data_IF_833805758984
#
_entry.id   IF_833805758984
#
_cell.length_a   1.000
_cell.length_b   1.000
_cell.length_c   1.000
_cell.angle_alpha   90.00
_cell.angle_beta   90.00
_cell.angle_gamma   90.00
#
_symmetry.space_group_name_H-M   'P 1'
#
loop_
_entity.id
_entity.type
_entity.pdbx_description
1 polymer ?
#
# COMPACT_ATOMS: atom_id res chain seq x y z
N UNK A 1 -1.62 -7.95 -11.92
CA UNK A 1 -2.13 -8.64 -11.01
C UNK A 1 -2.10 -8.23 -9.17
N UNK A 2 -2.70 -7.74 -8.45
CA UNK A 2 -2.01 -6.83 -7.33
C UNK A 2 -3.45 -7.27 -6.20
N UNK A 3 -3.23 -8.15 -5.38
CA UNK A 3 -4.29 -8.82 -4.13
C UNK A 3 -3.63 -8.39 -2.77
N UNK A 4 -4.79 -7.68 -2.59
CA UNK A 4 -5.16 -6.56 -1.19
C UNK A 4 -6.05 -7.64 -0.06
N UNK A 5 -5.41 -7.57 1.04
CA UNK A 5 -6.35 -7.92 2.17
C UNK A 5 -5.49 -6.92 3.22
N UNK A 6 -6.61 -6.81 4.00
CA UNK A 6 -7.06 -6.07 5.74
C UNK A 6 -6.90 -7.06 6.83
N UNK A 7 -5.65 -6.81 7.06
CA UNK A 7 -5.24 -7.87 8.14
C UNK A 7 -5.60 -7.56 9.80
N UNK A 8 -6.12 -6.10 10.01
CA UNK A 8 -6.75 -5.42 11.19
C UNK A 8 -7.33 -4.35 10.29
N UNK A 9 -8.39 -4.14 10.85
CA UNK A 9 -9.54 -2.91 10.75
C UNK A 9 -9.65 -1.55 11.84
N UNK A 10 -8.84 -2.18 13.46
CA UNK A 10 -9.05 -1.50 14.60
C UNK A 10 -8.22 -0.43 14.85
N UNK A 11 -8.65 1.61 14.82
CA UNK A 11 -7.28 2.07 15.45
C UNK A 11 -7.33 2.24 16.83
N UNK A 12 -6.82 2.63 17.38
CA UNK A 12 -5.99 2.70 19.12
C UNK A 12 -5.42 2.05 19.74
N UNK A 13 -7.10 0.79 19.74
CA UNK A 13 -6.87 -0.43 20.52
C UNK A 13 -7.85 -1.47 20.19
N UNK A 14 -6.84 -2.92 20.43
CA UNK A 14 -7.23 -4.12 19.63
C UNK A 14 -8.83 -4.49 20.48
N UNK A 15 -9.46 -5.03 19.57
CA UNK A 15 -10.91 -5.28 20.01
C UNK A 15 -11.01 -7.11 19.71
N UNK A 16 -11.68 -7.48 20.66
CA UNK A 16 -12.19 -9.27 20.20
C UNK A 16 -12.14 -9.44 18.76
N UNK A 17 -13.39 -8.33 18.15
CA UNK A 17 -13.40 -9.12 17.07
C UNK A 17 -12.50 -8.04 15.89
N UNK A 18 -11.79 -7.20 15.80
CA UNK A 18 -10.77 -6.31 14.95
C UNK A 18 -9.58 -6.77 16.04
N UNK A 19 -8.68 -6.84 14.74
CA UNK A 19 -6.97 -6.22 15.83
C UNK A 19 -6.72 -4.86 14.77
N UNK A 20 -5.36 -4.63 15.26
CA UNK A 20 -5.27 -3.56 15.26
C UNK A 20 -4.72 -2.88 13.71
N UNK A 21 -4.75 -2.25 13.12
CA UNK A 21 -4.17 -1.62 11.62
C UNK A 21 -3.55 -2.47 10.80
N UNK A 22 -3.27 -3.15 10.22
CA UNK A 22 -2.38 -3.71 9.08
C UNK A 22 -3.10 -3.41 7.62
N UNK A 23 -2.56 -3.78 6.46
CA UNK A 23 -2.90 -4.32 5.05
C UNK A 23 -2.05 -5.04 4.56
N UNK A 24 -2.30 -5.86 3.95
CA UNK A 24 -1.57 -6.63 3.29
C UNK A 24 -1.38 -6.46 1.81
N UNK A 25 -0.18 -6.42 1.14
CA UNK A 25 -0.65 -6.47 -0.66
C UNK A 25 0.38 -7.60 -1.43
N UNK A 26 -0.10 -8.44 -1.81
CA UNK A 26 0.26 -9.58 -2.62
C UNK A 26 0.66 -8.82 -4.16
N UNK A 27 2.20 -9.05 -4.20
CA UNK A 27 2.33 -8.73 -6.05
C UNK A 27 3.65 -9.79 -6.31
N UNK A 28 3.27 -10.44 -7.55
CA UNK A 28 4.24 -11.37 -7.82
C UNK A 28 4.04 -12.55 -6.68
N UNK A 29 4.99 -12.68 -6.45
CA UNK A 29 5.28 -13.74 -5.19
C UNK A 29 5.92 -12.80 -4.45
N UNK A 30 5.88 -11.75 -3.88
CA UNK A 30 6.62 -10.96 -3.15
C UNK A 30 4.96 -10.70 -1.99
N UNK A 31 5.21 -10.13 -0.66
CA UNK A 31 4.27 -9.58 0.19
C UNK A 31 4.62 -7.88 0.87
N UNK A 32 3.77 -7.37 0.54
CA UNK A 32 4.39 -5.94 1.32
C UNK A 32 3.66 -5.57 2.26
N UNK A 33 3.78 -5.57 3.45
CA UNK A 33 2.47 -5.02 4.58
C UNK A 33 2.73 -3.42 5.36
N UNK A 34 1.51 -3.19 5.09
CA UNK A 34 1.61 -1.40 5.70
C UNK A 34 0.85 -1.82 6.56
N UNK A 35 1.93 -1.04 7.47
CA UNK A 35 1.89 -1.17 8.84
C UNK A 35 1.76 -2.31 9.41
N UNK A 36 2.03 -2.38 11.41
CA UNK A 36 1.85 -3.54 12.00
C UNK A 36 1.50 -3.39 12.84
N UNK A 37 -0.20 -3.28 13.54
CA UNK A 37 -0.30 -3.32 14.60
C UNK A 37 -0.17 -4.89 15.53
N UNK A 38 -0.24 -4.95 16.70
CA UNK A 38 -0.50 -5.89 17.59
C UNK A 38 -1.29 -7.01 16.74
N UNK A 39 -0.83 -8.19 16.90
CA UNK A 39 -1.53 -9.37 16.34
C UNK A 39 -1.42 -9.63 14.79
N UNK A 40 -0.82 -8.40 14.24
CA UNK A 40 -0.72 -8.54 12.97
C UNK A 40 0.31 -10.00 12.51
N UNK A 41 1.21 -10.97 13.08
CA UNK A 41 1.42 -11.74 12.97
C UNK A 41 0.60 -12.69 12.89
N UNK A 42 -0.82 -12.77 13.49
CA UNK A 42 -1.35 -13.80 13.52
C UNK A 42 -2.34 -14.02 12.87
N UNK A 43 -3.11 -12.29 11.54
CA UNK A 43 -3.61 -12.32 11.05
C UNK A 43 -2.69 -12.86 9.51
N UNK A 44 -1.52 -12.64 9.57
CA UNK A 44 -0.77 -13.13 8.29
C UNK A 44 -0.76 -14.82 8.46
N UNK A 45 -0.61 -15.43 9.51
CA UNK A 45 -0.54 -16.78 9.40
C UNK A 45 -2.25 -17.16 8.85
N UNK A 46 -3.27 -16.63 9.64
CA UNK A 46 -4.68 -16.82 9.18
C UNK A 46 -4.92 -16.57 7.62
N UNK A 47 -4.07 -15.80 7.59
CA UNK A 47 -4.36 -15.41 5.61
C UNK A 47 -3.22 -16.49 4.86
N UNK A 48 -2.31 -17.05 5.25
CA UNK A 48 -1.98 -18.11 4.50
C UNK A 48 -1.23 -17.72 3.02
N UNK A 49 -1.19 -16.70 2.95
CA UNK A 49 -0.25 -16.27 1.91
C UNK A 49 1.58 -16.41 2.00
N UNK A 50 1.75 -16.93 3.37
CA UNK A 50 3.55 -17.49 3.34
C UNK A 50 4.50 -16.22 3.87
N UNK A 51 4.97 -16.49 5.36
CA UNK A 51 4.96 -15.36 6.02
C UNK A 51 6.79 -15.15 5.22
N UNK A 52 7.14 -16.00 4.78
CA UNK A 52 8.67 -15.75 3.88
C UNK A 52 9.05 -14.94 3.13
N UNK A 53 7.36 -14.41 2.30
CA UNK A 53 7.13 -13.92 0.96
C UNK A 53 7.30 -12.55 1.50
N UNK A 54 6.74 -11.93 2.61
CA UNK A 54 7.50 -10.55 3.16
C UNK A 54 8.67 -10.12 2.93
N UNK A 55 9.11 -9.23 2.08
CA UNK A 55 10.33 -8.53 1.68
C UNK A 55 10.26 -7.23 2.22
N UNK A 56 8.59 -6.46 2.78
CA UNK A 56 8.71 -5.03 2.95
C UNK A 56 7.61 -4.84 3.95
N UNK A 57 8.20 -4.15 4.75
CA UNK A 57 6.84 -3.02 5.83
C UNK A 57 6.92 -1.84 5.45
N UNK A 58 6.19 -1.18 4.78
CA UNK A 58 5.79 0.44 5.36
C UNK A 58 5.31 0.71 6.68
N UNK A 59 6.01 1.30 7.26
CA UNK A 59 5.14 2.03 8.35
C UNK A 59 4.86 3.51 8.32
N UNK A 60 3.44 4.05 8.36
CA UNK A 60 2.68 4.95 8.03
C UNK A 60 3.59 6.19 9.28
N UNK A 61 3.24 5.97 10.43
CA UNK A 61 3.70 6.33 11.26
C UNK A 61 3.87 5.63 12.43
N UNK A 62 4.10 6.24 14.05
CA UNK A 62 4.82 5.39 15.01
C UNK A 62 4.44 5.41 16.38
N UNK A 63 2.91 5.68 16.32
CA UNK A 63 2.15 5.11 17.11
C UNK A 63 1.43 3.64 17.69
N UNK A 64 1.75 3.00 18.33
CA UNK A 64 1.29 1.99 19.16
C UNK A 64 0.66 1.21 18.53
N UNK A 65 -0.33 1.34 17.74
CA UNK A 65 -1.64 0.94 17.14
C UNK A 65 -1.08 0.20 15.63
N UNK A 66 0.12 0.80 14.63
CA UNK A 66 1.11 0.81 13.91
C UNK A 66 2.14 0.14 13.87
N UNK A 67 2.43 0.34 15.11
CA UNK A 67 4.33 -0.46 15.42
C UNK A 67 4.42 -1.32 16.23
N UNK A 68 3.30 -1.72 17.47
CA UNK A 68 3.16 -2.79 18.50
C UNK A 68 3.09 -4.04 18.34
N UNK A 69 3.21 -4.89 16.58
CA UNK A 69 3.04 -6.00 16.05
C UNK A 69 4.73 -6.23 15.49
N UNK A 70 5.30 -5.10 15.23
CA UNK A 70 6.88 -5.38 14.54
C UNK A 70 7.73 -6.60 15.31
N UNK A 71 7.90 -6.65 17.03
CA UNK A 71 8.90 -7.31 17.59
C UNK A 71 8.40 -9.34 17.34
N UNK A 72 6.69 -8.88 17.35
CA UNK A 72 6.11 -10.59 17.52
C UNK A 72 6.12 -10.56 15.59
N UNK A 73 5.75 -10.10 15.23
CA UNK A 73 6.30 -10.68 13.33
C UNK A 73 7.53 -10.53 12.78
N UNK A 74 8.90 -9.86 13.66
CA UNK A 74 9.67 -10.32 13.10
C UNK A 74 10.82 -11.14 13.71
N UNK A 75 10.09 -12.03 14.98
CA UNK A 75 10.54 -13.28 15.64
C UNK A 75 9.77 -14.43 14.25
N UNK A 76 8.68 -14.10 14.19
CA UNK A 76 7.79 -15.28 13.55
C UNK A 76 8.25 -14.93 11.81
N UNK A 77 9.13 -14.22 11.74
CA UNK A 77 9.27 -14.31 10.20
C UNK A 77 10.68 -15.56 10.34
N UNK A 78 11.62 -15.34 11.29
CA UNK A 78 13.03 -16.15 11.84
C UNK A 78 12.39 -17.57 11.97
N UNK A 79 11.35 -17.90 12.81
CA UNK A 79 10.82 -18.78 12.89
C UNK A 79 9.90 -19.81 11.72
N UNK A 80 9.48 -18.93 11.07
CA UNK A 80 9.03 -19.50 9.58
C UNK A 80 10.26 -19.92 8.62
N UNK A 81 11.68 -19.96 9.05
CA UNK A 81 12.70 -20.27 8.47
C UNK A 81 13.39 -18.70 7.18
N UNK A 82 12.78 -18.06 7.67
CA UNK A 82 13.37 -16.38 7.10
C UNK A 82 14.82 -16.60 7.19
N UNK A 83 16.04 -16.75 6.02
CA UNK A 83 17.37 -16.82 6.77
C UNK A 83 18.37 -15.45 6.00
N UNK A 84 19.92 -15.49 6.06
CA UNK A 84 20.82 -15.01 6.34
C UNK A 84 20.36 -13.75 4.60
N UNK A 85 20.28 -15.08 3.67
CA UNK A 85 19.79 -14.54 1.85
C UNK A 85 18.60 -13.74 1.97
N UNK A 86 17.74 -13.59 2.54
CA UNK A 86 16.78 -13.01 2.72
C UNK A 86 16.62 -11.72 3.62
N UNK A 87 16.81 -10.47 3.26
CA UNK A 87 16.77 -9.33 3.94
C UNK A 87 15.35 -8.74 4.15
N UNK A 88 14.99 -8.22 5.28
CA UNK A 88 13.50 -7.53 5.04
C UNK A 88 13.65 -6.05 5.03
N UNK A 89 12.99 -5.05 4.57
CA UNK A 89 12.88 -3.54 4.79
C UNK A 89 12.23 -3.35 5.22
N UNK A 90 12.51 -2.56 6.11
CA UNK A 90 11.21 -1.45 7.00
C UNK A 90 11.57 0.08 6.29
N UNK A 91 10.22 0.29 6.08
CA UNK A 91 10.33 2.11 5.36
C UNK A 91 9.34 2.62 5.96
N UNK A 92 9.67 3.95 6.49
CA UNK A 92 8.76 5.04 7.48
C UNK A 92 9.48 6.16 7.65
N UNK A 93 8.36 6.96 8.84
CA UNK A 93 8.83 8.12 8.64
C UNK A 93 9.95 8.32 9.90
N UNK A 94 10.98 9.74 9.78
CA UNK A 94 12.52 9.39 10.89
C UNK A 94 11.96 8.75 12.29
N UNK A 95 11.16 8.86 12.73
CA UNK A 95 11.17 8.58 14.56
C UNK A 95 10.69 7.25 14.56
N UNK A 96 10.82 5.91 13.19
CA UNK A 96 10.91 4.87 13.36
C UNK A 96 12.04 4.25 13.82
N UNK A 97 13.37 5.02 13.34
CA UNK A 97 14.92 4.26 13.90
C UNK A 97 14.70 4.35 15.47
N UNK A 98 14.36 4.81 16.24
CA UNK A 98 14.41 4.81 17.39
C UNK A 98 13.42 4.16 17.83
N UNK A 99 12.15 4.04 17.47
CA UNK A 99 10.81 2.75 17.65
C UNK A 99 11.34 1.55 17.86
N UNK A 100 11.97 1.53 16.41
CA UNK A 100 11.97 0.37 16.18
C UNK A 100 13.52 -0.54 16.86
N UNK A 101 14.43 0.49 17.17
CA UNK A 101 15.55 0.61 18.02
C UNK A 101 15.02 -0.48 19.56
N UNK A 102 14.51 0.18 20.01
CA UNK A 102 13.68 0.17 21.60
C UNK A 102 12.96 -0.88 21.64
N UNK A 103 11.88 -1.29 20.02
CA UNK A 103 11.16 -2.46 19.81
C UNK A 103 12.01 -3.63 19.99
N UNK A 104 12.80 -3.61 19.26
CA UNK A 104 14.13 -5.02 18.83
C UNK A 104 15.10 -5.09 20.57
N UNK A 105 14.87 -4.45 21.39
CA UNK A 105 14.97 -4.77 22.53
C UNK A 105 14.65 -6.16 22.91
N UNK A 106 13.35 -6.42 22.37
CA UNK A 106 13.19 -7.65 23.32
C UNK A 106 13.19 -8.96 21.93
N UNK A 107 13.91 -8.52 21.07
CA UNK A 107 14.43 -9.60 19.43
C UNK A 107 15.54 -9.20 19.34
N UNK A 108 16.61 -9.32 20.13
CA UNK A 108 17.65 -8.86 20.15
C UNK A 108 18.64 -9.32 18.61
N UNK A 109 18.13 -10.70 18.29
CA UNK A 109 18.47 -11.54 16.86
C UNK A 109 17.84 -11.89 16.25
N UNK A 110 18.05 -11.86 15.13
CA UNK A 110 17.09 -12.03 13.79
C UNK A 110 18.23 -12.39 13.13
N UNK A 111 18.02 -13.98 12.37
CA UNK A 111 17.97 -14.87 11.64
C UNK A 111 18.68 -14.59 10.17
N UNK A 112 18.46 -13.52 10.11
CA UNK A 112 18.34 -12.56 8.59
C UNK A 112 18.24 -11.32 8.95
N UNK A 113 18.78 -10.46 7.71
CA UNK A 113 18.89 -8.85 7.45
C UNK A 113 17.79 -8.10 7.88
N UNK A 114 17.45 -7.21 8.48
CA UNK A 114 16.64 -6.00 8.90
C UNK A 114 17.14 -4.79 8.47
N UNK A 115 16.96 -4.52 7.55
CA UNK A 115 17.55 -2.99 6.61
C UNK A 115 15.87 -2.39 7.13
N UNK A 116 16.64 -0.20 7.52
CA UNK A 116 15.50 0.35 7.62
C UNK A 116 15.70 1.81 6.42
N UNK A 117 14.78 2.24 6.10
CA UNK A 117 14.60 3.12 5.20
C UNK A 117 13.69 4.33 5.89
N UNK A 118 14.68 5.63 5.99
CA UNK A 118 14.05 6.59 6.23
C UNK A 118 13.29 7.74 5.23
N UNK A 119 11.47 7.72 5.46
CA UNK A 119 11.29 8.39 4.08
C UNK A 119 10.54 9.68 4.96
N UNK A 120 10.91 10.74 4.13
CA UNK A 120 10.70 12.17 4.07
C UNK A 120 9.21 12.74 3.83
N UNK A 121 8.36 12.22 2.70
CA UNK A 121 7.45 12.38 1.83
C UNK A 121 7.66 12.66 0.64
N UNK A 122 6.67 12.60 -0.26
CA UNK A 122 7.16 13.25 -1.60
C UNK A 122 8.34 12.35 -2.83
N UNK A 123 8.66 11.15 -1.83
CA UNK A 123 9.60 10.36 -2.33
C UNK A 123 8.50 9.16 -3.72
N UNK A 124 9.35 8.82 -4.38
CA UNK A 124 8.80 7.45 -5.33
C UNK A 124 9.88 7.12 -5.23
N UNK A 125 9.95 5.59 -4.63
CA UNK A 125 11.15 4.57 -4.48
C UNK A 125 10.72 3.09 -5.32
N UNK A 126 11.93 2.54 -4.97
CA UNK A 126 11.68 0.78 -5.48
C UNK A 126 11.70 0.09 -4.19
N UNK A 127 10.78 -0.89 -4.20
CA UNK A 127 10.88 -2.05 -2.75
C UNK A 127 11.67 -3.03 -2.99
N UNK A 128 12.82 -2.96 -1.88
CA UNK A 128 14.01 -4.03 -1.84
C UNK A 128 13.36 -5.29 -2.14
N UNK A 129 13.58 -6.15 -3.14
CA UNK A 129 13.00 -7.45 -3.31
C UNK A 129 11.33 -7.62 -3.63
N UNK A 130 10.71 -6.90 -3.99
CA UNK A 130 9.58 -6.44 -4.76
C UNK A 130 9.72 -5.84 -5.94
N UNK A 131 9.60 -7.20 -7.23
CA UNK A 131 9.69 -6.59 -8.53
C UNK A 131 8.51 -5.90 -9.11
N UNK A 132 8.75 -5.27 -10.20
CA UNK A 132 7.59 -4.92 -10.74
C UNK A 132 5.91 -3.81 -10.09
N UNK A 133 6.60 -3.23 -8.98
CA UNK A 133 5.90 -2.49 -7.83
C UNK A 133 7.03 -1.41 -7.60
N UNK A 134 6.14 0.10 -7.97
CA UNK A 134 6.80 1.29 -7.89
C UNK A 134 5.70 1.59 -6.33
N UNK A 135 6.60 2.02 -5.21
CA UNK A 135 6.13 3.20 -4.14
C UNK A 135 6.60 3.93 -4.43
N UNK A 136 5.51 4.81 -3.36
CA UNK A 136 5.79 6.45 -3.41
C UNK A 136 5.22 6.88 -2.52
N UNK A 137 5.35 7.79 -1.56
CA UNK A 137 4.91 8.69 0.04
C UNK A 137 4.60 10.28 -0.34
N UNK A 138 3.56 10.33 0.53
CA UNK A 138 3.32 11.59 0.87
C UNK A 138 2.96 11.75 2.22
N UNK A 139 3.06 13.40 2.84
CA UNK A 139 3.46 13.71 3.92
C UNK A 139 2.02 13.50 4.19
N UNK A 140 1.45 12.79 5.47
CA UNK A 140 -0.22 13.32 5.72
C UNK A 140 -0.11 14.51 6.92
N UNK A 141 -1.13 14.80 7.65
CA UNK A 141 -1.20 15.58 8.61
C UNK A 141 -1.87 15.05 9.44
N UNK A 142 -1.06 14.99 10.12
CA UNK A 142 -0.71 14.18 12.20
C UNK A 142 -0.29 14.74 13.48
N UNK A 143 -0.70 14.46 14.64
CA UNK A 143 0.46 15.04 15.58
C UNK A 143 1.90 14.15 15.35
N UNK A 144 2.44 13.31 15.47
CA UNK A 144 3.47 13.25 14.70
C UNK A 144 4.09 12.74 13.47
N UNK A 145 5.26 12.84 12.62
CA UNK A 145 5.35 12.72 11.31
C UNK A 145 4.74 11.53 10.88
N UNK A 146 3.89 11.21 9.82
CA UNK A 146 2.60 10.35 8.90
C UNK A 146 3.03 10.64 7.84
N UNK A 147 2.73 9.19 7.39
CA UNK A 147 3.30 9.06 5.64
C UNK A 147 1.70 8.41 5.23
N UNK A 148 1.72 8.77 3.77
CA UNK A 148 0.34 8.39 3.10
C UNK A 148 1.36 7.04 1.86
N UNK A 149 0.62 5.90 1.49
CA UNK A 149 1.54 5.54 0.54
C UNK A 149 0.81 4.92 -0.70
N UNK A 150 1.48 4.63 -1.69
CA UNK A 150 0.80 4.05 -3.09
C UNK A 150 1.73 3.16 -3.55
N UNK A 151 1.39 1.68 -3.64
CA UNK A 151 1.78 1.18 -4.58
C UNK A 151 1.00 0.90 -6.03
N UNK A 152 2.09 0.88 -6.64
CA UNK A 152 1.69 0.75 -8.36
C UNK A 152 2.37 -0.08 -9.38
N UNK A 153 1.47 -0.84 -9.88
CA UNK A 153 2.17 -1.80 -10.61
C UNK A 153 2.02 -1.59 -12.29
N UNK A 154 2.92 -0.99 -13.09
CA UNK A 154 2.96 -0.59 -13.98
C UNK A 154 2.59 -1.06 -15.32
N UNK A 155 1.97 -0.91 -16.20
CA UNK A 155 1.42 -1.88 -17.24
C UNK A 155 2.20 -1.68 -18.72
N UNK A 156 3.13 -2.48 -19.19
CA UNK A 156 3.86 -2.15 -20.75
C UNK A 156 2.54 -1.83 -21.44
N UNK A 157 3.08 -1.22 -22.37
CA UNK A 157 2.52 -0.83 -23.52
C UNK A 157 2.27 -2.45 -24.23
N UNK A 158 1.49 -2.28 -25.24
CA UNK A 158 1.20 -3.23 -26.10
C UNK A 158 2.29 -3.14 -27.21
N UNK A 159 3.12 -4.18 -27.02
CA UNK A 159 4.13 -4.56 -28.75
C UNK A 159 3.02 -4.96 -29.98
N UNK A 160 3.51 -4.44 -31.17
CA UNK A 160 2.93 -4.08 -32.44
C UNK A 160 3.42 -5.58 -33.07
N UNK A 161 3.19 -6.65 -33.10
CA UNK A 161 4.10 -7.78 -33.94
C UNK A 161 4.00 -6.97 -35.78
N UNK A 162 3.03 -6.30 -36.13
CA UNK A 162 3.24 -6.40 -37.30
C UNK A 162 3.92 -4.80 -37.64
N UNK A 163 4.26 -4.02 -36.90
CA UNK A 163 5.22 -2.98 -37.42
C UNK A 163 6.35 -3.80 -36.86
N UNK A 164 6.73 -4.31 -36.12
CA UNK A 164 8.04 -4.97 -36.00
C UNK A 164 8.65 -5.72 -37.23
N UNK A 165 7.64 -6.62 -37.75
CA UNK A 165 7.80 -7.36 -39.23
C UNK A 165 7.70 -6.20 -40.13
N UNK A 166 7.62 -5.27 -40.30
CA UNK A 166 7.34 -4.11 -41.18
C UNK A 166 8.72 -3.76 -40.75
N UNK A 167 9.16 -3.10 -40.06
CA UNK A 167 10.61 -2.70 -39.84
C UNK A 167 11.87 -3.61 -40.35
N UNK A 168 11.20 -5.26 -40.44
CA UNK A 168 12.38 -6.24 -40.41
C UNK A 168 13.10 -6.67 -39.51
N UNK A 169 12.34 -6.34 -38.20
CA UNK A 169 13.09 -6.75 -36.72
C UNK A 169 13.34 -8.35 -36.71
N UNK A 170 14.33 -9.06 -36.27
CA UNK A 170 14.50 -10.26 -35.68
C UNK A 170 13.10 -10.47 -34.22
N UNK A 171 12.56 -11.68 -34.18
CA UNK A 171 11.71 -11.96 -33.17
C UNK A 171 12.66 -11.75 -32.20
N UNK A 172 14.26 -12.39 -32.01
CA UNK A 172 15.09 -12.03 -30.92
C UNK A 172 15.18 -11.35 -30.32
N UNK A 173 14.97 -9.56 -31.36
CA UNK A 173 15.11 -8.45 -30.62
C UNK A 173 13.77 -8.05 -29.80
N UNK A 174 12.68 -8.30 -30.18
CA UNK A 174 11.56 -7.97 -29.74
C UNK A 174 11.20 -7.56 -27.94
N UNK A 175 12.31 -8.81 -27.35
CA UNK A 175 12.05 -8.81 -26.18
C UNK A 175 12.83 -7.59 -25.04
N UNK A 176 13.93 -7.11 -26.20
CA UNK A 176 14.59 -5.93 -25.81
C UNK A 176 13.49 -4.28 -25.77
N UNK A 177 13.10 -4.49 -26.75
CA UNK A 177 11.76 -2.90 -27.39
C UNK A 177 10.71 -3.18 -26.30
N UNK A 178 10.52 -4.32 -26.26
CA UNK A 178 9.03 -4.50 -25.25
C UNK A 178 9.45 -3.98 -23.79
N UNK A 179 10.78 -4.22 -23.21
CA UNK A 179 11.52 -3.79 -22.35
C UNK A 179 12.04 -2.27 -22.40
N UNK A 180 11.72 -1.40 -23.20
CA UNK A 180 11.85 -0.10 -23.14
C UNK A 180 12.96 0.31 -23.63
N UNK A 181 14.29 -1.01 -24.30
CA UNK A 181 15.45 -0.46 -24.91
C UNK A 181 15.42 -0.93 -26.10
N UNK A 182 16.31 0.31 -26.86
CA UNK A 182 16.27 0.67 -28.21
C UNK A 182 17.09 -0.72 -28.79
N UNK A 183 16.75 -0.98 -30.17
CA UNK A 183 17.45 -1.98 -30.99
C UNK A 183 18.31 -1.53 -31.87
N UNK A 184 19.54 -1.97 -32.72
CA UNK A 184 20.12 -1.17 -33.87
C UNK A 184 19.61 -2.76 -35.13
N UNK A 185 19.40 -2.16 -36.20
CA UNK A 185 19.01 -3.08 -36.79
C UNK A 185 20.15 -1.94 -38.58
N UNK A 186 20.48 -2.94 -38.93
CA UNK A 186 21.15 -2.13 -40.58
C UNK A 186 21.71 -0.56 -40.30
N UNK A 187 22.03 -0.51 -39.17
CA UNK A 187 22.89 0.50 -38.73
C UNK A 187 22.09 1.81 -38.12
N UNK A 188 21.01 1.41 -38.31
CA UNK A 188 19.87 2.45 -37.78
C UNK A 188 19.33 1.85 -36.19
N UNK A 189 19.22 3.32 -35.21
CA UNK A 189 18.02 2.22 -34.12
C UNK A 189 17.04 2.45 -34.02
N UNK A 190 16.27 1.21 -33.65
CA UNK A 190 14.78 1.45 -33.83
C UNK A 190 14.88 1.87 -31.91
N UNK A 191 13.42 2.62 -31.99
CA UNK A 191 13.49 2.71 -30.37
C UNK A 191 11.90 2.18 -30.11
N UNK A 192 11.96 1.83 -28.58
CA UNK A 192 10.89 1.16 -28.68
C UNK A 192 9.11 1.28 -29.14
N UNK A 193 9.19 3.38 -29.02
CA UNK A 193 7.72 3.91 -29.46
C UNK A 193 7.40 3.53 -31.00
N UNK A 194 8.26 2.71 -31.64
CA UNK A 194 7.91 2.34 -33.01
C UNK A 194 7.12 1.72 -32.92
N UNK A 195 7.47 0.44 -32.14
CA UNK A 195 6.41 -0.90 -31.98
C UNK A 195 5.62 -0.98 -31.40
N UNK A 196 5.64 -0.42 -29.98
CA UNK A 196 4.89 -0.24 -28.82
C UNK A 196 3.73 0.68 -29.14
N UNK A 197 2.58 0.36 -28.64
CA UNK A 197 1.35 1.34 -28.29
C UNK A 197 1.03 2.36 -27.27
N UNK A 198 0.12 2.86 -27.20
CA UNK A 198 0.09 3.83 -26.23
C UNK A 198 0.55 3.47 -24.69
N UNK A 199 0.48 4.31 -23.81
CA UNK A 199 0.79 3.73 -22.57
C UNK A 199 -0.53 3.30 -22.06
N UNK A 200 -0.26 2.63 -21.45
CA UNK A 200 -1.67 1.39 -20.54
C UNK A 200 -1.44 1.81 -19.03
N UNK A 201 -2.98 1.70 -18.43
CA UNK A 201 -3.07 2.25 -17.22
C UNK A 201 -2.69 1.13 -16.60
N UNK A 202 -1.84 1.43 -15.66
CA UNK A 202 -1.92 0.15 -14.24
C UNK A 202 -2.56 -0.20 -13.37
N UNK A 203 -1.92 -0.70 -11.99
CA UNK A 203 -3.01 -0.87 -11.29
C UNK A 203 -2.15 -0.07 -10.07
N UNK A 204 -3.73 0.63 -8.95
CA UNK A 204 -2.42 1.69 -8.29
C UNK A 204 -3.64 1.04 -6.76
N UNK A 205 -2.97 0.75 -5.38
CA UNK A 205 -3.82 0.87 -4.48
C UNK A 205 -2.88 2.08 -3.55
N UNK A 206 -3.97 3.13 -2.71
CA UNK A 206 -3.13 4.09 -1.84
C UNK A 206 -3.58 3.59 -0.75
N UNK A 207 -3.18 3.57 0.47
CA UNK A 207 -3.06 3.64 1.98
C UNK A 207 -3.03 5.16 2.29
N UNK A 208 -3.88 5.63 2.95
CA UNK A 208 -4.30 6.91 3.88
C UNK A 208 -4.47 6.72 4.93
N UNK A 209 -4.27 6.80 6.37
CA UNK A 209 -4.71 6.72 7.43
C UNK A 209 -4.21 7.57 8.64
N UNK A 210 -4.75 8.09 9.40
CA UNK A 210 -4.37 8.70 11.02
C UNK A 210 -3.98 10.32 10.40
N UNK A 211 -4.96 10.44 9.69
CA UNK A 211 -4.83 11.88 8.45
C UNK A 211 -6.18 12.54 8.68
N UNK A 212 -6.44 14.24 8.64
CA UNK A 212 -7.34 15.28 7.59
C UNK A 212 -7.40 14.82 6.37
N UNK A 213 -7.85 15.22 5.23
CA UNK A 213 -7.84 15.21 4.24
C UNK A 213 -6.97 16.88 3.79
N UNK A 214 -6.21 16.49 3.02
CA UNK A 214 -5.17 17.92 2.50
C UNK A 214 -5.32 17.52 1.20
N UNK A 215 -4.95 18.61 0.97
CA UNK A 215 -5.01 19.00 -0.79
C UNK A 215 -4.10 18.18 -1.44
N UNK A 216 -2.45 18.23 -0.78
CA UNK A 216 -1.89 17.39 -0.95
C UNK A 216 -2.13 15.62 -1.06
N UNK A 217 -2.49 15.23 0.08
CA UNK A 217 -3.45 13.96 -0.14
C UNK A 217 -4.31 13.53 -1.21
N UNK A 218 -5.18 14.68 -1.51
CA UNK A 218 -6.08 14.67 -2.45
C UNK A 218 -5.45 14.46 -4.00
N UNK A 219 -4.28 15.34 -4.39
CA UNK A 219 -3.60 15.33 -5.49
C UNK A 219 -2.79 14.11 -5.33
N UNK A 220 -2.04 13.53 -4.01
CA UNK A 220 -1.60 12.00 -4.12
C UNK A 220 -2.63 10.65 -4.52
N UNK A 221 -3.54 10.72 -3.62
CA UNK A 221 -4.97 9.85 -4.49
C UNK A 221 -4.96 10.16 -5.87
N UNK A 222 -5.06 11.28 -6.48
CA UNK A 222 -5.68 11.60 -8.07
C UNK A 222 -4.69 11.38 -8.90
N UNK A 223 -2.82 11.49 -8.45
CA UNK A 223 -2.23 11.04 -8.96
C UNK A 223 -2.23 11.58 -10.83
N UNK A 224 -2.61 12.68 -11.38
CA UNK A 224 -2.36 13.47 -12.09
C UNK A 224 -3.64 13.32 -12.91
N UNK A 225 -4.41 12.62 -12.31
CA UNK A 225 -5.99 12.63 -12.93
C UNK A 225 -6.06 10.74 -13.35
N UNK A 226 -5.34 9.71 -12.85
CA UNK A 226 -5.47 8.36 -13.09
C UNK A 226 -6.28 7.80 -11.72
N UNK A 227 -5.86 8.45 -10.61
CA UNK A 227 -6.88 8.00 -9.67
C UNK A 227 -6.38 6.91 -9.30
N UNK A 228 -7.00 5.92 -7.68
CA UNK A 228 -6.42 5.10 -6.95
C UNK A 228 -7.44 3.94 -7.59
N UNK A 229 -7.09 2.93 -8.00
CA UNK A 229 -8.26 1.59 -8.08
C UNK A 229 -8.72 0.62 -6.81
N UNK A 230 -8.17 1.39 -6.04
CA UNK A 230 -8.44 1.00 -4.16
C UNK A 230 -7.80 2.17 -3.56
N UNK A 231 -8.57 3.10 -2.88
CA UNK A 231 -7.86 3.87 -1.87
C UNK A 231 -8.57 2.72 -0.53
N UNK A 232 -7.83 3.00 0.54
CA UNK A 232 -7.83 2.03 1.76
C UNK A 232 -7.73 3.35 2.64
N UNK A 233 -8.40 3.44 3.59
CA UNK A 233 -8.46 5.05 4.14
C UNK A 233 -9.47 4.65 5.41
N UNK A 234 -8.98 5.51 6.46
CA UNK A 234 -9.96 5.90 7.99
C UNK A 234 -10.73 6.01 7.96
N UNK A 235 -11.44 5.65 8.68
CA UNK A 235 -13.26 6.19 9.09
C UNK A 235 -13.17 5.87 10.82
N UNK A 236 -12.09 6.75 11.16
CA UNK A 236 -11.84 6.74 12.50
C UNK A 236 -13.72 7.06 13.78
N UNK A 237 -14.33 7.94 12.97
CA UNK A 237 -15.50 8.60 13.46
C UNK A 237 -16.92 8.35 12.18
N UNK A 238 -17.72 8.83 13.11
CA UNK A 238 -19.09 8.65 12.01
C UNK A 238 -19.46 9.94 11.45
N UNK A 239 -19.51 10.60 12.23
CA UNK A 239 -19.48 12.48 12.14
C UNK A 239 -18.89 12.54 12.97
N UNK A 240 -18.82 14.54 12.41
CA UNK A 240 -17.74 15.50 12.82
C UNK A 240 -18.36 15.81 14.80
N UNK A 241 -19.27 15.45 15.18
CA UNK A 241 -20.10 15.76 16.37
C UNK A 241 -19.00 14.88 17.94
N UNK A 242 -18.91 13.28 17.13
CA UNK A 242 -18.06 12.14 17.33
C UNK A 242 -16.53 12.74 17.43
N UNK A 243 -16.21 13.52 16.66
CA UNK A 243 -14.58 14.29 16.78
C UNK A 243 -14.07 14.91 18.56
N UNK A 244 -13.53 14.95 18.87
CA UNK A 244 -12.51 15.41 20.16
C UNK A 244 -12.57 16.77 19.57
N UNK A 245 -12.11 17.82 20.53
CA UNK A 245 -11.98 19.19 20.59
C UNK A 245 -11.04 19.43 20.32
N UNK A 246 -9.65 18.14 20.01
CA UNK A 246 -8.05 18.76 20.60
C UNK A 246 -7.38 18.13 18.97
N UNK A 247 -6.99 17.51 19.38
CA UNK A 247 -5.27 16.76 19.08
C UNK A 247 -5.88 15.80 18.04
N UNK A 248 -6.61 14.88 18.61
CA UNK A 248 -7.08 13.91 18.26
C UNK A 248 -8.24 13.95 17.37
N UNK A 249 -8.54 15.36 16.88
CA UNK A 249 -9.62 15.78 15.85
C UNK A 249 -8.88 15.61 14.02
N UNK A 250 -7.42 15.10 14.43
CA UNK A 250 -6.62 14.47 12.74
C UNK A 250 -7.15 13.38 12.12
N UNK A 251 -8.28 12.79 12.76
CA UNK A 251 -8.30 11.91 11.80
C UNK A 251 -9.58 12.35 11.23
N UNK A 252 -10.21 11.13 9.98
CA UNK A 252 -11.35 11.78 9.11
C UNK A 252 -12.78 11.02 9.66
N UNK A 253 -13.96 11.50 9.06
CA UNK A 253 -14.95 10.56 9.01
C UNK A 253 -15.19 9.71 8.07
N UNK A 254 -16.11 8.93 8.00
CA UNK A 254 -16.89 8.32 6.56
C UNK A 254 -16.82 9.28 5.69
N UNK A 255 -17.46 10.43 6.17
CA UNK A 255 -18.42 11.36 5.06
C UNK A 255 -16.58 11.82 4.52
N UNK A 256 -15.62 12.12 5.19
CA UNK A 256 -14.55 12.88 4.62
C UNK A 256 -13.77 11.95 4.07
N UNK A 257 -13.50 10.76 4.26
CA UNK A 257 -13.41 9.58 3.45
C UNK A 257 -13.39 9.25 2.30
N UNK A 258 -14.82 9.41 2.50
CA UNK A 258 -15.86 9.50 1.02
C UNK A 258 -15.61 10.62 0.29
N UNK A 259 -15.15 11.56 0.87
CA UNK A 259 -15.30 12.90 0.01
C UNK A 259 -13.90 13.04 -0.97
N UNK A 260 -13.09 12.30 -0.04
CA UNK A 260 -11.22 11.86 -0.57
C UNK A 260 -11.23 11.33 -1.71
N UNK A 261 -12.01 10.13 -1.55
CA UNK A 261 -12.25 9.28 -2.33
C UNK A 261 -12.83 9.76 -3.79
N UNK A 262 -13.81 10.09 -3.63
CA UNK A 262 -14.38 11.01 -4.98
C UNK A 262 -13.27 12.33 -5.38
N UNK A 263 -13.02 13.23 -4.59
CA UNK A 263 -12.22 14.40 -4.85
C UNK A 263 -10.76 13.92 -5.78
N UNK A 264 -10.38 12.95 -5.39
CA UNK A 264 -8.87 11.80 -6.01
C UNK A 264 -9.63 11.06 -6.79
N UNK A 265 -10.13 10.37 -7.59
CA UNK A 265 -10.91 10.33 -8.06
C UNK A 265 -10.56 8.78 -8.19
N UNK A 266 -10.92 8.08 -6.91
CA UNK A 266 -10.38 6.70 -6.56
C UNK A 266 -11.75 6.21 -7.20
N UNK A 267 -11.57 4.72 -7.72
CA UNK A 267 -12.65 3.59 -8.41
C UNK A 267 -13.07 3.18 -6.95
N UNK A 268 -12.89 2.79 -5.96
CA UNK A 268 -13.32 1.69 -4.84
C UNK A 268 -12.47 2.35 -3.43
N UNK A 269 -13.22 2.22 -2.66
CA UNK A 269 -12.73 2.62 -1.42
C UNK A 269 -13.07 1.65 -0.48
N UNK A 270 -11.98 1.72 0.56
CA UNK A 270 -12.23 0.53 1.65
C UNK A 270 -11.62 1.30 2.71
N UNK A 271 -13.38 1.68 3.28
CA UNK A 271 -12.94 2.07 5.48
C UNK A 271 -12.07 1.25 5.94
N UNK A 272 -11.00 1.66 6.74
CA UNK A 272 -10.79 0.75 7.89
C UNK A 272 -10.22 1.72 9.40
N UNK A 273 -9.38 1.12 10.02
CA UNK A 273 -8.92 2.11 11.13
C UNK A 273 -10.06 2.44 11.97
N UNK A 274 -11.31 1.75 12.47
CA UNK A 274 -12.20 2.53 13.27
C UNK A 274 -11.79 2.59 14.40
N UNK A 275 -12.88 3.48 15.27
CA UNK A 275 -12.52 4.19 16.30
C UNK A 275 -13.30 2.77 17.40
N UNK A 276 -12.64 2.82 18.82
CA UNK A 276 -13.03 1.43 19.25
C UNK A 276 -14.69 1.72 19.75
N UNK A 277 -14.97 2.66 19.93
CA UNK A 277 -16.32 2.95 20.50
C UNK A 277 -17.28 2.68 19.08
N UNK A 278 -16.69 2.20 18.03
CA UNK A 278 -17.74 1.61 16.65
C UNK A 278 -17.71 0.12 16.74
N UNK A 279 -18.88 -0.37 17.60
CA UNK A 279 -19.14 -1.51 18.28
C UNK A 279 -19.31 -2.53 16.14
N UNK A 280 -19.84 -2.07 15.37
CA UNK A 280 -20.79 -2.34 14.26
C UNK A 280 -20.48 -0.85 13.37
N UNK A 281 -18.84 -0.97 12.74
CA UNK A 281 -18.82 0.16 11.41
C UNK A 281 -19.67 0.41 10.13
N UNK A 282 -20.13 -1.32 9.98
CA UNK A 282 -21.33 -1.26 9.01
C UNK A 282 -22.60 -0.62 8.89
N UNK A 283 -23.35 -0.15 9.79
CA UNK A 283 -24.72 0.45 10.39
C UNK A 283 -24.20 1.85 9.92
N UNK A 284 -23.05 2.45 9.49
CA UNK A 284 -22.78 3.78 9.04
C UNK A 284 -22.53 3.75 7.71
N UNK A 285 -22.58 3.06 7.32
CA UNK A 285 -21.77 3.15 5.41
C UNK A 285 -22.43 4.17 4.44
N UNK A 286 -24.13 4.02 5.10
CA UNK A 286 -24.92 4.96 4.42
C UNK A 286 -24.37 6.53 4.49
N UNK A 287 -23.62 6.83 5.33
CA UNK A 287 -22.96 8.29 5.65
C UNK A 287 -21.69 8.62 4.49
N UNK A 288 -20.76 7.40 4.13
CA UNK A 288 -19.63 7.02 3.28
C UNK A 288 -20.56 7.08 1.55
N UNK A 289 -21.68 6.11 1.80
CA UNK A 289 -21.81 5.78 0.19
C UNK A 289 -22.68 6.87 -0.52
N UNK A 290 -23.46 7.50 0.59
CA UNK A 290 -24.19 8.74 -0.21
C UNK A 290 -23.40 9.68 -0.96
N UNK A 291 -21.69 10.01 -0.72
CA UNK A 291 -21.02 11.00 -1.24
C UNK A 291 -20.21 9.81 -2.04
N UNK A 292 -19.69 8.76 -1.87
CA UNK A 292 -19.31 7.70 -3.26
C UNK A 292 -19.83 6.44 -3.01
N UNK A 293 -20.18 6.05 -3.82
CA UNK A 293 -20.78 4.65 -3.86
C UNK A 293 -20.39 3.14 -3.91
N UNK A 294 -18.90 3.88 -3.81
CA UNK A 294 -18.26 2.73 -4.01
C UNK A 294 -17.23 2.41 -2.74
N UNK A 295 -18.11 2.35 -1.85
CA UNK A 295 -17.21 2.50 -0.74
C UNK A 295 -17.23 1.21 -0.15
N UNK A 296 -16.92 0.65 0.82
CA UNK A 296 -16.94 -1.00 1.30
C UNK A 296 -16.27 -0.61 3.24
N UNK A 297 -17.43 -1.05 3.43
CA UNK A 297 -16.60 -0.84 5.00
C UNK A 297 -15.75 -2.08 5.29
N UNK A 298 -14.31 -2.06 5.32
CA UNK A 298 -13.69 -2.64 6.03
C UNK A 298 -13.55 -3.79 7.01
N UNK A 299 -13.58 -5.17 7.14
CA UNK A 299 -13.26 -5.77 8.14
C UNK A 299 -11.87 -6.86 8.19
N UNK A 300 -11.73 -7.24 9.28
CA UNK A 300 -10.27 -8.05 8.79
C UNK A 300 -10.64 -9.59 8.34
N UNK A 301 -9.42 -9.86 7.49
CA UNK A 301 -9.72 -10.74 6.25
C UNK A 301 -10.24 -10.15 5.21
N UNK A 302 -10.69 -8.84 4.93
CA UNK A 302 -11.63 -8.78 3.44
C UNK A 302 -10.08 -8.60 2.55
N UNK A 303 -10.55 -9.29 1.82
CA UNK A 303 -9.42 -9.76 0.58
C UNK A 303 -10.09 -9.38 -1.20
N UNK A 304 -9.52 -8.55 -1.66
CA UNK A 304 -9.66 -8.49 -3.16
C UNK A 304 -8.40 -8.78 -4.63
N UNK A 305 -9.07 -8.59 -5.41
CA UNK A 305 -7.14 -8.98 -6.77
C UNK A 305 -7.89 -7.94 -7.54
N UNK A 306 -6.86 -6.85 -7.34
CA UNK A 306 -7.14 -6.19 -8.53
C UNK A 306 -6.36 -6.74 -10.06
N UNK A 307 -6.94 -6.55 -11.13
CA UNK A 307 -6.57 -6.74 -12.28
C UNK A 307 -6.68 -5.83 -13.42
N UNK A 308 -5.71 -5.73 -14.38
CA UNK A 308 -5.96 -4.64 -15.29
C UNK A 308 -7.01 -4.96 -16.31
N UNK A 309 -7.97 -4.18 -16.64
CA UNK A 309 -8.87 -3.73 -17.87
C UNK A 309 -8.70 -4.88 -18.98
N UNK A 310 -9.50 -5.29 -19.47
CA UNK A 310 -9.16 -5.97 -21.28
C UNK A 310 -9.55 -4.83 -21.97
N UNK A 311 -8.87 -4.98 -22.73
CA UNK A 311 -9.67 -3.59 -23.81
C UNK A 311 -9.79 -4.57 -24.74
#
# INVERSE_FOLDING_TARGET
MLDVCLLGTSGTIPLPSRRLSAALVRVGGSLVLLDCGEGTQVALRERGWGLRRLKAILITHTHADHVLGLPGLLLSLGFSGKGADEPLTVYGPPPLEEVLRGLLVVAPHLPYPLHLVTLSGGETFNLEGVEGVQASCVEAKHDVPCLAYSLSVPRAPRFDPQRAEALGLPVSEWGQLQRGQSVHLGGRAVEPKEVLGPPRRGLRVVLVTDTVSTPGVVEFVRAGGEGADLLIAEGMYVSEEDKPTRWESLHMTFSEAAALAREGGARRLWLTHFGPSLEDPATYLGSATAIFPGTTVGHDGLTDTLRFEEE
#
